data_IF_632720958124
#
_entry.id   IF_632720958124
#
_cell.length_a   1.000
_cell.length_b   1.000
_cell.length_c   1.000
_cell.angle_alpha   90.00
_cell.angle_beta   90.00
_cell.angle_gamma   90.00
#
_symmetry.space_group_name_H-M   'P 1'
#
loop_
_entity.id
_entity.type
_entity.pdbx_description
1 polymer ?
#
# COMPACT_ATOMS: atom_id res chain seq x y z
N UNK A 1 7.92 4.18 -9.45
CA UNK A 1 6.58 4.19 -9.40
C UNK A 1 6.07 3.14 -8.46
N UNK A 2 5.52 2.75 -7.95
CA UNK A 2 5.23 2.17 -6.44
C UNK A 2 3.80 1.55 -6.92
N UNK A 3 3.53 0.43 -6.87
CA UNK A 3 2.55 -0.47 -7.17
C UNK A 3 1.71 -0.82 -5.43
N UNK A 4 0.03 0.02 -5.77
CA UNK A 4 -0.35 -0.41 -4.44
C UNK A 4 -1.04 -1.83 -4.43
N UNK A 5 -0.54 -2.62 -3.73
CA UNK A 5 -1.50 -3.91 -3.91
C UNK A 5 -2.53 -4.16 -3.18
N UNK A 6 -3.45 -3.16 -2.98
CA UNK A 6 -4.73 -3.05 -2.34
C UNK A 6 -5.45 -2.78 -4.01
N UNK A 7 -5.43 -1.91 -4.54
CA UNK A 7 -6.18 -1.76 -6.17
C UNK A 7 -5.42 -2.11 -6.90
N UNK A 8 -4.11 -2.31 -6.87
CA UNK A 8 -3.27 -2.75 -8.17
C UNK A 8 -2.73 -1.77 -9.07
N UNK A 9 -3.17 -0.67 -8.80
CA UNK A 9 -2.62 0.36 -9.50
C UNK A 9 -1.22 1.19 -9.41
N UNK A 10 -0.60 1.54 -9.82
CA UNK A 10 0.65 2.74 -10.13
C UNK A 10 0.85 3.53 -8.98
N UNK A 11 1.49 4.33 -7.96
CA UNK A 11 1.05 5.05 -7.01
C UNK A 11 2.59 5.90 -7.07
N UNK A 12 2.50 7.65 -7.10
CA UNK A 12 3.70 8.17 -7.34
C UNK A 12 3.63 8.27 -5.42
N UNK A 13 5.21 7.76 -4.96
CA UNK A 13 5.55 7.88 -3.34
C UNK A 13 5.27 9.54 -2.89
N UNK A 14 5.91 9.89 -3.81
CA UNK A 14 5.71 11.52 -3.56
C UNK A 14 4.19 11.96 -3.60
N UNK A 15 3.46 11.25 -4.09
CA UNK A 15 1.79 11.69 -3.83
C UNK A 15 1.00 10.83 -3.20
N UNK A 16 1.39 9.63 -2.95
CA UNK A 16 0.81 9.20 -2.05
C UNK A 16 -0.04 9.33 -1.02
N UNK A 17 -1.44 8.13 -0.82
CA UNK A 17 -1.69 9.41 0.34
C UNK A 17 -1.57 8.61 1.54
N UNK A 18 -1.05 7.15 1.75
CA UNK A 18 -0.04 6.25 2.89
C UNK A 18 0.52 5.64 2.35
N UNK A 19 1.10 5.06 3.63
CA UNK A 19 2.31 3.92 3.39
C UNK A 19 2.63 3.48 4.60
N UNK A 20 2.94 1.92 4.18
CA UNK A 20 2.81 1.26 5.20
C UNK A 20 4.18 0.34 5.17
N UNK A 21 4.91 0.26 5.83
CA UNK A 21 5.68 -1.32 6.03
C UNK A 21 5.54 -2.39 6.53
N UNK A 22 5.85 -3.41 5.92
CA UNK A 22 6.04 -4.66 5.97
C UNK A 22 6.67 -5.64 5.92
N UNK A 23 7.12 -6.75 6.19
CA UNK A 23 8.13 -7.70 5.83
C UNK A 23 9.44 -6.81 5.48
N UNK A 24 9.97 -5.78 5.73
CA UNK A 24 11.11 -4.98 5.42
C UNK A 24 10.49 -4.21 4.23
N UNK A 25 9.25 -4.27 3.38
CA UNK A 25 9.21 -3.43 2.39
C UNK A 25 7.97 -2.46 2.74
N UNK A 26 8.30 -1.27 1.82
CA UNK A 26 7.35 0.13 1.74
C UNK A 26 6.62 0.00 1.10
N UNK A 27 5.35 -0.14 1.15
CA UNK A 27 4.17 0.20 0.49
C UNK A 27 3.50 1.52 0.27
N UNK A 28 2.73 1.80 -0.87
CA UNK A 28 2.35 3.22 -1.01
C UNK A 28 0.98 3.05 -1.35
N UNK A 29 -0.46 3.44 -0.92
CA UNK A 29 -1.47 3.57 -1.04
C UNK A 29 -2.13 5.02 -2.04
N UNK A 30 -3.05 4.90 -2.65
CA UNK A 30 -3.43 5.30 -3.68
C UNK A 30 -4.33 6.15 -3.08
N UNK A 31 -5.29 5.82 -1.37
CA UNK A 31 -5.45 6.48 -0.75
C UNK A 31 -5.67 5.79 0.48
N UNK A 32 -6.04 6.49 1.81
CA UNK A 32 -6.39 6.18 3.09
C UNK A 32 -7.67 4.84 2.94
N UNK A 33 -8.12 4.54 2.65
CA UNK A 33 -9.27 3.37 2.76
C UNK A 33 -7.87 2.48 2.12
N UNK A 34 -7.04 2.33 0.95
CA UNK A 34 -6.71 1.34 0.75
C UNK A 34 -5.87 0.89 1.82
N UNK A 35 -4.78 1.85 2.34
CA UNK A 35 -4.13 2.04 3.40
C UNK A 35 -4.57 1.23 4.93
N UNK A 36 -5.80 1.56 4.29
CA UNK A 36 -6.84 0.64 6.15
C UNK A 36 -6.99 -0.24 5.96
N UNK A 37 -7.46 -1.00 4.61
CA UNK A 37 -7.26 -1.94 4.24
C UNK A 37 -6.13 -3.42 4.61
N UNK A 38 -5.18 -2.35 3.98
CA UNK A 38 -3.69 -3.17 3.93
C UNK A 38 -3.44 -3.50 5.51
N UNK A 39 -3.56 -2.57 6.41
CA UNK A 39 -3.09 -2.58 7.62
C UNK A 39 -4.15 -3.38 8.44
N UNK A 40 -4.96 -3.64 7.90
CA UNK A 40 -6.65 -4.42 8.83
C UNK A 40 -5.88 -6.18 8.11
N UNK A 41 -5.46 -6.40 6.95
CA UNK A 41 -4.29 -7.35 6.53
C UNK A 41 -3.45 -7.82 5.41
N UNK A 42 -2.51 -7.48 5.95
CA UNK A 42 -1.51 -7.25 5.15
C UNK A 42 -0.67 -8.14 4.26
N UNK A 43 -1.42 -9.27 5.43
CA UNK A 43 -0.31 -10.70 4.82
C UNK A 43 -1.50 -10.99 3.62
N UNK A 44 -2.37 -10.69 3.50
CA UNK A 44 -3.84 -11.14 2.79
C UNK A 44 -2.83 -10.64 1.15
N UNK A 45 -2.23 -9.42 1.22
CA UNK A 45 -1.70 -8.88 -0.04
C UNK A 45 -0.19 -8.73 -0.59
N UNK A 46 0.60 -8.94 1.00
CA UNK A 46 2.12 -9.58 0.72
C UNK A 46 1.42 -11.06 1.06
N UNK A 47 1.86 -12.21 0.16
CA UNK A 47 1.84 -13.29 0.44
C UNK A 47 3.82 -13.55 0.48
#
# INVERSE_FOLDING_TARGET
MEKDVVCGMQVDPAKAAGSSQYGGKTDYFCSTGCKAKFDANPGQYLK
#
